data_IF_342197745153
#
_entry.id   IF_342197745153
#
_cell.length_a   1.000
_cell.length_b   1.000
_cell.length_c   1.000
_cell.angle_alpha   90.00
_cell.angle_beta   90.00
_cell.angle_gamma   90.00
#
_symmetry.space_group_name_H-M   'P 1'
#
loop_
_entity.id
_entity.type
_entity.pdbx_description
1 polymer ?
#
# COMPACT_ATOMS: atom_id res chain seq x y z
N UNK A 1 4.97 -1.61 -10.07
CA UNK A 1 5.08 -0.32 -9.31
C UNK A 1 6.46 -0.67 -8.86
N UNK A 2 7.05 0.41 -8.83
CA UNK A 2 8.51 0.84 -8.21
C UNK A 2 7.92 1.30 -6.36
N UNK A 3 8.52 0.83 -5.84
CA UNK A 3 8.06 1.76 -4.35
C UNK A 3 7.85 3.32 -3.89
N UNK A 4 8.38 3.90 -5.09
CA UNK A 4 7.98 5.38 -5.44
C UNK A 4 6.77 5.67 -5.76
N UNK A 5 6.61 4.72 -6.83
CA UNK A 5 5.14 4.52 -7.87
C UNK A 5 3.73 4.08 -6.50
N UNK A 6 4.52 3.34 -5.92
CA UNK A 6 3.18 2.47 -4.88
C UNK A 6 3.05 3.87 -4.02
N UNK A 7 4.01 4.45 -3.09
CA UNK A 7 3.79 5.18 -2.54
C UNK A 7 2.85 6.67 -3.12
N UNK A 8 3.29 6.82 -4.26
CA UNK A 8 2.30 8.17 -4.76
C UNK A 8 1.17 7.88 -5.05
N UNK A 9 0.38 6.51 -5.23
CA UNK A 9 -0.53 6.03 -5.55
C UNK A 9 -1.39 5.72 -4.20
N UNK A 10 -0.60 5.57 -3.13
CA UNK A 10 -0.91 5.23 -1.57
C UNK A 10 -1.16 7.13 -1.33
N UNK A 11 -0.46 7.98 -1.13
CA UNK A 11 -0.92 9.37 -1.30
C UNK A 11 -1.97 9.79 -1.67
N UNK A 12 -2.64 9.57 -3.55
CA UNK A 12 -3.57 9.60 -3.95
C UNK A 12 -4.92 9.15 -3.83
N UNK A 13 -4.62 7.99 -2.72
CA UNK A 13 -6.28 7.57 -2.13
C UNK A 13 -5.99 8.05 -0.77
N UNK A 14 -5.62 8.92 -0.63
CA UNK A 14 -5.84 10.01 0.67
C UNK A 14 -5.67 8.67 2.14
N UNK A 15 -4.90 7.31 1.53
CA UNK A 15 -4.51 6.46 2.96
C UNK A 15 -3.31 8.17 3.43
N UNK A 16 -3.03 8.23 4.90
CA UNK A 16 -1.90 9.03 5.52
C UNK A 16 -0.55 8.28 5.63
N UNK A 17 -0.52 8.15 4.04
CA UNK A 17 0.98 8.06 3.63
C UNK A 17 1.77 9.07 3.43
N UNK A 18 1.68 10.49 4.08
CA UNK A 18 2.18 11.59 4.23
C UNK A 18 3.75 11.55 4.92
N UNK A 19 3.32 10.23 5.43
CA UNK A 19 5.17 9.70 6.45
C UNK A 19 5.59 8.60 6.29
N UNK A 20 5.06 7.68 4.69
CA UNK A 20 5.87 6.59 4.66
C UNK A 20 7.21 6.92 3.75
N UNK A 21 7.89 6.32 4.44
CA UNK A 21 9.54 6.34 4.03
C UNK A 21 9.86 5.58 2.62
N UNK A 22 10.29 6.06 1.60
CA UNK A 22 10.69 5.36 0.85
C UNK A 22 11.90 4.25 0.90
N UNK A 23 12.39 4.32 1.83
CA UNK A 23 13.13 2.92 2.63
C UNK A 23 12.67 2.72 4.19
N UNK A 24 12.64 1.44 4.24
CA UNK A 24 11.94 0.75 5.57
C UNK A 24 10.51 0.64 5.56
N UNK A 25 9.60 -0.13 6.57
CA UNK A 25 8.84 -0.66 7.16
C UNK A 25 7.52 0.93 6.87
N UNK A 26 6.47 0.42 5.72
CA UNK A 26 5.19 1.20 5.97
C UNK A 26 4.43 0.27 6.57
N UNK A 27 3.93 1.19 8.02
CA UNK A 27 2.61 1.09 8.87
C UNK A 27 1.17 1.37 7.95
N UNK A 28 0.61 0.06 7.74
CA UNK A 28 -0.82 0.77 7.14
C UNK A 28 -1.79 0.40 7.99
N UNK A 29 -1.79 0.09 8.82
CA UNK A 29 -2.57 -0.70 9.91
C UNK A 29 -3.89 -0.23 10.27
N UNK A 30 -4.95 -0.68 10.32
CA UNK A 30 -6.21 -0.16 10.16
C UNK A 30 -6.24 0.37 8.99
N UNK A 31 -5.72 0.05 7.77
CA UNK A 31 -6.09 1.42 6.89
C UNK A 31 -7.10 0.75 5.73
N UNK A 32 -7.81 1.84 5.27
CA UNK A 32 -8.96 1.00 4.16
C UNK A 32 -8.42 1.87 3.22
N UNK A 33 -8.47 0.19 2.55
CA UNK A 33 -7.79 0.54 1.00
C UNK A 33 -8.47 -0.59 0.25
N UNK A 34 -10.41 -0.64 0.76
CA UNK A 34 -11.35 -1.10 -0.16
C UNK A 34 -11.37 -0.77 -1.74
N UNK A 35 -11.77 -1.29 -2.46
CA UNK A 35 -11.90 -1.28 -4.01
C UNK A 35 -10.99 -0.83 -4.66
N UNK A 36 -9.54 -0.62 -3.96
CA UNK A 36 -8.41 0.68 -5.08
C UNK A 36 -7.44 -0.56 -5.68
N UNK A 37 -7.26 -0.26 -6.51
CA UNK A 37 -6.24 -1.18 -7.49
C UNK A 37 -4.75 -0.69 -6.80
N UNK A 38 -4.11 -1.67 -6.13
CA UNK A 38 -2.79 -1.59 -6.00
C UNK A 38 -1.99 -2.52 -7.11
N UNK A 39 -2.30 -3.43 -8.09
CA UNK A 39 -1.72 -4.35 -8.94
C UNK A 39 -0.22 -3.91 -8.84
N UNK A 40 0.61 -4.80 -9.11
CA UNK A 40 2.26 -4.83 -9.05
C UNK A 40 2.71 -3.83 -8.10
N UNK A 41 1.60 -3.41 -6.68
CA UNK A 41 2.23 -2.92 -5.60
C UNK A 41 3.99 -3.17 -5.13
N UNK A 42 4.90 -2.26 -5.02
CA UNK A 42 5.98 -2.83 -4.08
C UNK A 42 5.19 -2.82 -2.76
N UNK A 43 4.54 -3.72 -1.76
CA UNK A 43 4.45 -3.60 -0.48
C UNK A 43 4.96 -4.76 0.38
N UNK A 44 6.28 -4.61 -0.39
CA UNK A 44 7.46 -5.37 1.04
C UNK A 44 7.24 -4.59 2.31
N UNK A 45 7.80 -5.11 3.27
CA UNK A 45 7.67 -4.56 4.87
C UNK A 45 6.62 -3.80 5.04
N UNK A 46 5.77 -4.10 4.26
CA UNK A 46 4.07 -3.09 4.62
C UNK A 46 3.20 -3.91 5.63
N UNK A 47 3.63 -3.11 6.98
CA UNK A 47 2.92 -3.99 7.87
C UNK A 47 0.67 -3.56 7.30
N UNK A 48 -0.01 -4.58 6.99
CA UNK A 48 -1.07 -4.31 6.67
C UNK A 48 -1.92 -4.96 7.26
N UNK A 49 -1.73 -5.06 9.25
CA UNK A 49 -2.93 -5.66 10.25
C UNK A 49 -3.88 -4.99 10.12
N UNK A 50 -4.99 -5.63 9.98
CA UNK A 50 -6.27 -4.94 10.32
C UNK A 50 -7.28 -4.07 9.53
N UNK A 51 -5.60 -4.07 8.21
CA UNK A 51 -6.30 -3.18 6.76
C UNK A 51 -7.67 -3.98 6.27
N UNK A 52 -8.12 -3.19 5.60
CA UNK A 52 -9.53 -3.39 4.84
C UNK A 52 -8.94 -3.35 3.49
N UNK A 53 -8.71 -4.83 2.67
CA UNK A 53 -8.66 -5.04 1.45
C UNK A 53 -9.85 -5.24 0.53
N UNK A 54 -11.08 -5.24 1.12
CA UNK A 54 -12.21 -5.41 0.41
C UNK A 54 -12.24 -5.21 -1.37
N UNK A 55 -11.79 -5.86 -2.03
CA UNK A 55 -12.35 -6.11 -3.68
C UNK A 55 -10.98 -5.14 -3.89
N UNK A 56 -10.04 -4.85 -2.78
CA UNK A 56 -8.91 -4.48 -3.68
C UNK A 56 -7.70 -5.08 -4.47
N UNK A 57 -7.58 -4.60 -5.85
CA UNK A 57 -6.55 -5.85 -6.46
C UNK A 57 -5.37 -5.55 -6.27
N UNK A 58 -4.70 -6.96 -6.19
CA UNK A 58 -3.42 -7.07 -5.35
C UNK A 58 -3.09 -8.20 -6.22
N UNK A 59 -2.99 -7.98 -7.54
CA UNK A 59 -2.41 -9.05 -8.55
C UNK A 59 -0.87 -8.56 -9.14
N UNK A 60 0.01 -9.00 -8.72
CA UNK A 60 1.46 -9.11 -9.21
C UNK A 60 2.12 -8.35 -7.85
N UNK A 61 1.46 -8.24 -6.74
CA UNK A 61 2.04 -7.12 -6.11
C UNK A 61 2.94 -8.29 -4.95
N UNK A 62 4.45 -7.23 -5.05
CA UNK A 62 5.58 -7.71 -4.51
C UNK A 62 5.02 -6.98 -2.67
N UNK A 63 4.99 -8.90 -1.82
CA UNK A 63 4.99 -8.57 -0.89
C UNK A 63 5.77 -9.67 0.43
N UNK A 64 6.99 -9.92 -0.29
CA UNK A 64 7.93 -10.49 0.65
C UNK A 64 8.79 -9.84 1.82
#
# INVERSE_FOLDING_TARGET
MTRLETRERLIEYEIYADKLPLNGEWILVNASLSGRCLAGADLKNVNLDSARLVGTDLSGADMA
#
